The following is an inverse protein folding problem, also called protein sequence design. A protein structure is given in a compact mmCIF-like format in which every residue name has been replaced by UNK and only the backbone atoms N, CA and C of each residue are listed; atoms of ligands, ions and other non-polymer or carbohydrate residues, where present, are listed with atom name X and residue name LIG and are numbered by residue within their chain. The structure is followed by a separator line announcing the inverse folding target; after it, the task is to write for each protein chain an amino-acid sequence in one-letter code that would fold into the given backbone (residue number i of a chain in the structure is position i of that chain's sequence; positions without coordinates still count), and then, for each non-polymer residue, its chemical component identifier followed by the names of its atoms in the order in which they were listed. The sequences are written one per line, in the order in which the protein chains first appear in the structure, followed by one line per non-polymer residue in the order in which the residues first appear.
data_IF_089013020339
#
_entry.id   IF_089013020339
#
_cell.length_a   1.000
_cell.length_b   1.000
_cell.length_c   1.000
_cell.angle_alpha   90.00
_cell.angle_beta   90.00
_cell.angle_gamma   90.00
#
_symmetry.space_group_name_H-M   'P 1'
#
loop_
_entity.id
_entity.type
_entity.pdbx_description
1 polymer ?
#
# COMPACT_ATOMS: atom_id res chain seq x y z
N UNK A 1 -3.26 31.52 -10.89
CA UNK A 1 -3.98 30.99 -10.33
C UNK A 1 -3.85 30.83 -8.57
N UNK A 2 -4.94 31.09 -8.24
CA UNK A 2 -5.38 31.23 -7.23
C UNK A 2 -4.69 29.61 -6.31
N UNK A 3 -3.84 29.33 -5.54
CA UNK A 3 -3.38 28.31 -4.35
C UNK A 3 -4.44 28.66 -3.60
N UNK A 4 -5.70 27.91 -3.74
CA UNK A 4 -6.35 27.99 -2.50
C UNK A 4 -5.77 27.03 -1.15
N UNK A 5 -5.13 27.84 -0.79
CA UNK A 5 -4.71 26.75 0.55
C UNK A 5 -5.85 25.58 1.12
N UNK A 6 -5.00 24.47 0.58
CA UNK A 6 -5.20 23.60 1.28
C UNK A 6 -5.31 24.03 2.89
N UNK A 7 -4.39 24.50 3.72
CA UNK A 7 -4.39 24.35 4.68
C UNK A 7 -5.59 25.61 5.47
N UNK A 8 -6.34 25.86 4.78
CA UNK A 8 -7.66 26.57 4.74
C UNK A 8 -8.65 25.68 5.40
N UNK A 9 -8.53 24.76 4.58
CA UNK A 9 -9.62 23.65 4.64
C UNK A 9 -9.35 22.68 6.72
N UNK A 10 -7.98 23.04 6.74
CA UNK A 10 -7.38 21.93 7.93
C UNK A 10 -7.37 23.10 8.79
N UNK A 11 -7.22 24.13 9.49
CA UNK A 11 -7.21 24.91 10.32
C UNK A 11 -7.57 24.74 11.52
N UNK A 12 -9.03 23.78 11.60
CA UNK A 12 -8.96 23.05 12.60
C UNK A 12 -7.72 21.81 13.56
N UNK A 13 -7.16 21.52 12.74
CA UNK A 13 -6.21 20.51 12.97
C UNK A 13 -4.48 20.95 12.90
N UNK A 14 -4.36 22.14 12.73
CA UNK A 14 -3.32 22.97 12.46
C UNK A 14 -2.52 22.70 13.47
N UNK A 15 -3.40 22.74 14.95
CA UNK A 15 -2.28 22.67 16.26
C UNK A 15 -2.09 21.52 16.58
N UNK A 16 -2.53 20.29 15.85
CA UNK A 16 -2.21 18.65 16.24
C UNK A 16 -1.18 18.39 15.44
N UNK A 17 -0.30 19.70 14.25
CA UNK A 17 0.43 19.39 12.95
C UNK A 17 1.77 18.27 13.80
N UNK A 18 2.14 19.07 14.69
CA UNK A 18 3.46 18.45 15.53
C UNK A 18 3.41 16.73 16.36
N UNK A 19 2.00 16.99 16.15
CA UNK A 19 1.72 15.66 17.69
C UNK A 19 1.67 14.57 16.91
N UNK A 20 2.79 13.95 17.25
CA UNK A 20 3.17 12.04 16.90
C UNK A 20 1.89 11.13 17.21
N UNK A 21 1.31 11.34 18.56
CA UNK A 21 0.04 10.92 19.32
C UNK A 21 -1.01 10.73 17.80
N UNK A 22 -1.33 12.27 17.58
CA UNK A 22 -2.21 12.02 16.97
C UNK A 22 -2.40 11.56 15.20
N UNK A 23 -1.15 11.82 14.96
CA UNK A 23 -0.71 11.16 13.57
C UNK A 23 -0.72 9.41 13.92
N UNK A 24 -0.08 8.92 15.19
CA UNK A 24 -0.36 7.39 14.96
C UNK A 24 -1.80 7.33 15.29
N UNK A 25 -2.43 7.63 15.96
CA UNK A 25 -4.06 7.43 16.47
C UNK A 25 -4.74 7.63 14.84
N UNK A 26 -3.99 7.98 14.07
CA UNK A 26 -5.08 8.59 12.40
C UNK A 26 -4.89 7.29 11.68
N UNK A 27 -3.65 6.88 11.56
CA UNK A 27 -2.79 5.80 10.86
C UNK A 27 -3.59 4.25 11.37
N UNK A 28 -3.26 4.26 12.32
CA UNK A 28 -3.56 2.68 13.07
C UNK A 28 -5.01 2.55 13.25
N UNK A 29 -5.75 3.64 12.63
CA UNK A 29 -7.13 3.48 12.38
C UNK A 29 -8.06 3.89 11.43
N UNK A 30 -7.14 4.18 10.36
CA UNK A 30 -7.90 3.77 8.88
C UNK A 30 -8.12 2.63 8.67
N UNK A 31 -8.91 2.54 7.40
CA UNK A 31 -9.65 1.02 7.33
C UNK A 31 -8.70 0.62 5.94
N UNK A 32 -7.59 1.21 5.41
CA UNK A 32 -6.12 1.08 4.19
C UNK A 32 -5.63 0.83 4.84
N UNK A 33 -4.37 -0.13 4.37
CA UNK A 33 -2.66 -0.29 4.37
C UNK A 33 -2.48 0.95 4.16
N UNK A 34 -1.22 1.37 5.16
CA UNK A 34 -0.50 2.90 4.78
C UNK A 34 0.98 2.15 4.60
N UNK A 35 1.50 2.25 3.30
CA UNK A 35 3.04 1.42 2.80
C UNK A 35 4.00 3.03 2.28
N UNK A 36 4.94 3.31 3.59
CA UNK A 36 6.08 4.40 2.66
C UNK A 36 7.30 3.49 2.24
N UNK A 37 7.08 3.70 0.65
CA UNK A 37 8.74 2.90 0.29
C UNK A 37 9.66 3.98 -0.11
N UNK A 38 10.57 3.35 -0.28
CA UNK A 38 11.88 4.15 -0.99
C UNK A 38 11.88 4.13 -2.17
N UNK A 39 13.25 4.50 -2.73
CA UNK A 39 13.65 4.42 -3.95
C UNK A 39 13.67 3.16 -4.79
N UNK A 40 14.22 2.38 -3.70
CA UNK A 40 14.15 0.63 -4.28
C UNK A 40 12.46 -0.33 -4.23
N UNK A 41 11.66 0.26 -3.94
CA UNK A 41 10.27 -0.13 -3.52
C UNK A 41 10.77 -1.10 -2.24
N UNK A 42 11.50 -0.53 -1.01
CA UNK A 42 11.45 -1.32 0.41
C UNK A 42 10.71 -0.36 0.95
N UNK A 43 10.06 -1.21 2.09
CA UNK A 43 9.21 -0.44 3.06
C UNK A 43 9.74 -0.10 3.65
N UNK A 44 9.78 1.04 4.33
CA UNK A 44 10.57 1.62 5.50
C UNK A 44 9.38 2.23 6.60
N UNK A 45 7.72 2.46 6.35
CA UNK A 45 7.34 2.59 7.32
C UNK A 45 5.86 2.11 6.75
N UNK A 46 4.83 1.89 7.96
CA UNK A 46 3.72 0.85 7.78
C UNK A 46 2.79 1.56 8.65
N UNK A 47 1.14 1.32 8.68
CA UNK A 47 0.30 1.24 9.63
C UNK A 47 -0.12 0.42 10.12
N UNK A 48 -1.07 -0.26 10.92
CA UNK A 48 -1.24 -1.49 11.77
C UNK A 48 -2.35 -2.14 11.01
N UNK A 49 -3.15 -1.37 10.19
CA UNK A 49 -3.91 -1.88 9.08
C UNK A 49 -3.35 -2.34 8.02
N UNK A 50 -1.96 -2.34 7.62
CA UNK A 50 -0.75 -3.82 6.53
C UNK A 50 -1.03 -4.98 7.37
N UNK A 51 -0.64 -4.98 8.59
CA UNK A 51 -0.67 -6.32 9.49
C UNK A 51 -1.81 -7.46 9.59
N UNK A 52 -2.82 -6.48 9.29
CA UNK A 52 -4.31 -6.53 9.61
C UNK A 52 -4.81 -7.15 8.30
N UNK A 53 -4.36 -6.35 7.17
CA UNK A 53 -5.14 -6.76 5.93
C UNK A 53 -4.14 -7.90 5.17
N UNK A 54 -2.84 -8.48 5.82
CA UNK A 54 -2.16 -9.05 5.30
C UNK A 54 -1.27 -9.82 6.18
N UNK A 55 -1.93 -10.68 6.57
CA UNK A 55 -1.51 -11.55 7.66
C UNK A 55 -0.10 -12.35 7.33
N UNK A 56 1.06 -11.82 8.06
CA UNK A 56 2.47 -11.94 8.24
C UNK A 56 2.71 -12.36 9.71
N UNK A 57 3.60 -13.05 9.54
CA UNK A 57 4.00 -14.32 10.91
C UNK A 57 4.46 -13.45 11.59
N UNK A 58 3.55 -13.00 13.14
CA UNK A 58 3.81 -12.57 14.14
C UNK A 58 5.09 -11.72 14.33
N UNK A 59 6.36 -12.51 14.21
CA UNK A 59 7.92 -11.77 14.44
C UNK A 59 8.28 -11.47 13.16
N UNK A 60 7.85 -11.21 11.87
CA UNK A 60 8.13 -11.24 11.17
C UNK A 60 8.83 -9.47 10.76
N UNK A 61 10.04 -9.63 10.53
CA UNK A 61 10.33 -7.62 10.22
C UNK A 61 10.38 -7.23 9.02
N UNK A 62 8.91 -6.20 8.53
CA UNK A 62 8.61 -6.13 7.44
C UNK A 62 9.48 -4.99 6.89
N UNK A 63 10.55 -4.39 7.79
CA UNK A 63 10.90 -2.75 7.23
C UNK A 63 12.14 -3.60 6.50
N UNK A 64 12.53 -2.58 5.23
CA UNK A 64 13.91 -3.09 3.92
C UNK A 64 12.94 -4.18 3.19
N UNK A 65 12.44 -4.74 3.49
CA UNK A 65 11.57 -5.74 2.37
C UNK A 65 11.01 -5.14 1.26
N UNK A 66 11.14 -5.60 0.09
CA UNK A 66 10.21 -5.15 -0.87
C UNK A 66 9.21 -5.29 -0.90
N UNK A 67 7.64 -4.23 -1.20
CA UNK A 67 6.49 -3.96 -1.41
C UNK A 67 6.21 -5.87 -1.42
N UNK A 68 6.39 -6.33 -2.06
CA UNK A 68 5.63 -7.74 -2.45
C UNK A 68 5.57 -9.04 -1.59
N UNK A 69 7.28 -8.97 -0.89
CA UNK A 69 7.89 -9.40 -0.10
C UNK A 69 6.58 -8.98 1.41
N UNK A 70 7.20 -8.02 1.98
CA UNK A 70 6.10 -7.35 2.74
C UNK A 70 4.54 -7.86 2.70
N UNK A 71 3.85 -7.94 1.84
CA UNK A 71 2.23 -7.91 1.50
C UNK A 71 2.53 -9.72 1.37
N UNK A 72 3.20 -10.33 1.06
CA UNK A 72 3.11 -11.96 0.86
C UNK A 72 2.69 -12.45 0.04
N UNK A 73 3.32 -11.67 -1.15
CA UNK A 73 2.61 -12.03 -2.68
C UNK A 73 3.19 -13.57 -2.92
N UNK A 74 2.35 -14.23 -3.99
CA UNK A 74 2.22 -15.88 -3.41
C UNK A 74 3.21 -15.83 -5.01
N UNK A 75 4.10 -15.24 -5.82
CA UNK A 75 4.81 -15.31 -6.28
C UNK A 75 5.88 -14.94 -6.10
N UNK A 76 6.27 -14.09 -5.37
CA UNK A 76 7.54 -13.84 -4.82
C UNK A 76 7.89 -14.99 -3.96
N UNK A 77 6.88 -15.68 -3.19
CA UNK A 77 7.11 -16.74 -2.14
C UNK A 77 7.55 -17.85 -2.92
N UNK A 78 6.52 -18.00 -3.83
CA UNK A 78 6.53 -19.58 -4.78
C UNK A 78 7.68 -19.70 -5.64
N UNK A 79 7.90 -18.62 -6.04
CA UNK A 79 9.49 -18.87 -7.03
C UNK A 79 10.58 -18.42 -6.27
N UNK A 80 10.57 -17.76 -4.78
CA UNK A 80 12.09 -17.87 -4.11
C UNK A 80 12.56 -16.40 -4.35
N UNK A 81 11.77 -15.47 -4.70
CA UNK A 81 12.74 -14.27 -5.47
C UNK A 81 12.19 -13.31 -4.94
N UNK A 82 13.10 -11.99 -4.94
CA UNK A 82 12.40 -10.91 -3.97
C UNK A 82 11.49 -10.28 -5.49
N UNK A 83 10.78 -9.24 -4.93
CA UNK A 83 9.44 -8.73 -5.59
C UNK A 83 10.24 -7.51 -6.64
N UNK A 84 9.98 -7.88 -7.75
CA UNK A 84 11.01 -7.20 -9.09
C UNK A 84 11.27 -8.18 -10.01
N UNK A 85 11.59 -9.55 -8.96
CA UNK A 85 12.38 -10.53 -9.91
C UNK A 85 11.99 -11.71 -10.32
N UNK A 86 10.67 -11.39 -10.12
CA UNK A 86 9.48 -12.75 -10.60
C UNK A 86 9.10 -12.85 -11.85
N UNK A 87 8.63 -13.56 -12.93
CA UNK A 87 8.71 -13.49 -13.90
C UNK A 87 6.79 -12.43 -13.85
N UNK A 88 5.94 -12.59 -13.13
CA UNK A 88 5.07 -12.07 -12.98
C UNK A 88 5.35 -10.49 -12.35
N UNK A 89 6.45 -9.92 -11.77
CA UNK A 89 6.40 -8.35 -11.77
C UNK A 89 5.94 -7.94 -12.96
N UNK A 90 6.35 -8.13 -14.34
CA UNK A 90 6.44 -6.91 -15.08
C UNK A 90 5.03 -6.34 -15.46
N UNK A 91 4.15 -7.28 -14.96
CA UNK A 91 2.36 -7.29 -14.97
C UNK A 91 1.82 -6.66 -14.01
N UNK A 92 2.50 -6.53 -12.38
CA UNK A 92 2.01 -6.43 -11.86
C UNK A 92 1.73 -4.93 -11.37
N UNK A 93 0.20 -4.52 -11.42
CA UNK A 93 -0.13 -3.07 -11.37
C UNK A 93 0.53 -2.34 -10.30
N UNK A 94 0.28 -2.77 -9.22
CA UNK A 94 0.87 -2.26 -7.97
C UNK A 94 2.69 -1.77 -8.16
N UNK A 95 2.93 -2.81 -8.70
CA UNK A 95 4.50 -2.40 -8.86
C UNK A 95 4.72 -1.25 -10.15
N UNK A 96 4.22 -1.87 -11.12
CA UNK A 96 4.65 -0.90 -11.96
C UNK A 96 4.11 0.64 -12.13
N UNK A 97 2.87 0.86 -11.41
CA UNK A 97 2.21 1.99 -10.97
C UNK A 97 3.12 3.18 -9.89
N UNK A 98 3.53 2.76 -8.54
CA UNK A 98 4.43 2.77 -7.84
C UNK A 98 6.29 2.80 -8.85
N UNK A 99 6.39 2.40 -9.38
CA UNK A 99 7.43 3.14 -10.10
C UNK A 99 7.32 3.89 -11.18
N UNK A 100 6.44 3.99 -12.13
CA UNK A 100 5.42 5.29 -12.94
C UNK A 100 5.17 6.39 -12.10
N UNK A 101 5.02 6.48 -10.56
CA UNK A 101 4.70 7.37 -9.92
C UNK A 101 6.35 7.81 -9.40
N UNK A 102 7.06 7.19 -8.88
CA UNK A 102 8.56 7.28 -8.26
C UNK A 102 9.21 8.28 -9.72
N UNK A 103 9.22 7.86 -10.60
CA UNK A 103 9.69 8.15 -12.04
C UNK A 103 9.29 9.15 -12.58
N UNK A 104 7.73 9.41 -12.47
CA UNK A 104 7.20 10.82 -12.98
C UNK A 104 6.85 12.17 -12.14
N UNK A 105 7.31 11.48 -10.84
CA UNK A 105 6.45 12.09 -9.66
C UNK A 105 5.43 13.03 -9.52
N UNK A 106 4.54 11.75 -10.31
CA UNK A 106 2.86 12.25 -10.73
C UNK A 106 2.46 11.04 -9.87
N UNK A 107 1.18 11.39 -8.61
CA UNK A 107 0.30 9.96 -8.48
C UNK A 107 -0.16 9.48 -9.41
N UNK A 108 -0.51 8.71 -8.80
CA UNK A 108 -1.74 7.56 -9.57
C UNK A 108 -2.82 7.29 -8.53
N UNK A 109 -4.01 7.02 -8.92
CA UNK A 109 -5.16 7.02 -8.14
C UNK A 109 -5.98 5.86 -8.32
N UNK A 110 -6.43 5.19 -8.01
CA UNK A 110 -7.74 3.98 -7.18
C UNK A 110 -7.57 3.07 -8.29
N UNK A 111 -6.32 2.29 -8.47
CA UNK A 111 -6.17 1.43 -9.53
C UNK A 111 -6.23 -0.47 -8.85
N UNK A 112 -6.92 -0.84 -9.57
CA UNK A 112 -7.13 -2.43 -8.83
C UNK A 112 -6.11 -3.66 -9.56
N UNK A 113 -6.04 -4.16 -8.43
CA UNK A 113 -5.10 -5.87 -8.83
C UNK A 113 -6.10 -6.51 -8.21
N UNK A 114 -6.11 -7.50 -8.80
CA UNK A 114 -6.51 -9.36 -8.38
C UNK A 114 -5.23 -9.65 -7.93
N UNK A 115 -4.98 -10.20 -6.75
CA UNK A 115 -3.67 -11.81 -6.41
C UNK A 115 -3.83 -12.05 -5.15
N UNK A 116 -3.18 -13.26 -5.65
CA UNK A 116 -3.42 -14.05 -4.49
C UNK A 116 -2.17 -13.80 -3.42
N UNK A 117 -2.59 -13.57 -2.10
CA UNK A 117 -1.52 -13.77 -1.02
C UNK A 117 -1.89 -14.73 -0.46
N UNK A 118 -0.27 -14.73 0.73
CA UNK A 118 0.23 -16.29 1.61
C UNK A 118 -0.66 -15.09 2.82
N UNK A 119 -0.96 -15.81 3.62
CA UNK A 119 -2.06 -16.01 5.01
C UNK A 119 -0.96 -16.14 6.15
N UNK A 120 -0.86 -17.67 5.82
CA UNK A 120 0.17 -18.67 6.56
C UNK A 120 1.32 -19.37 5.49
N UNK A 121 1.73 -20.33 6.03
CA UNK A 121 3.15 -20.55 5.14
C UNK A 121 2.42 -21.58 4.05
N UNK A 122 0.99 -21.94 4.25
CA UNK A 122 0.49 -22.90 3.48
C UNK A 122 -1.20 -22.32 3.22
N UNK A 123 -1.70 -21.42 3.43
CA UNK A 123 -2.90 -21.10 3.18
C UNK A 123 -2.69 -19.58 2.37
N UNK A 124 -3.27 -19.50 0.90
CA UNK A 124 -2.94 -18.66 0.17
C UNK A 124 -4.87 -18.02 0.08
N UNK A 125 -5.11 -16.35 -0.09
CA UNK A 125 -6.01 -15.99 -0.21
C UNK A 125 -6.03 -14.92 -1.52
N UNK A 126 -6.83 -15.46 -2.30
CA UNK A 126 -7.18 -14.03 -3.34
C UNK A 126 -7.58 -12.89 -2.86
N UNK A 127 -7.11 -11.89 -3.19
CA UNK A 127 -7.59 -10.58 -2.67
C UNK A 127 -7.85 -9.58 -3.81
N UNK A 128 -8.59 -8.91 -4.18
CA UNK A 128 -8.90 -7.90 -4.36
C UNK A 128 -9.10 -6.57 -3.71
N UNK A 129 -7.31 -5.61 -4.44
CA UNK A 129 -7.40 -4.24 -3.97
C UNK A 129 -7.44 -3.45 -4.50
N UNK A 130 -7.85 -2.17 -4.14
CA UNK A 130 -7.88 -0.98 -4.96
C UNK A 130 -6.83 0.16 -4.65
N UNK A 131 -6.00 0.52 -5.22
CA UNK A 131 -4.39 1.01 -4.08
C UNK A 131 -4.66 2.93 -4.94
N UNK A 132 -3.93 3.37 -4.62
CA UNK A 132 -3.48 5.37 -4.47
C UNK A 132 -1.71 5.14 -4.02
N UNK A 133 -0.71 6.00 -5.02
CA UNK A 133 0.24 5.95 -5.14
C UNK A 133 0.67 7.40 -5.35
N UNK A 134 0.96 8.36 -4.15
CA UNK A 134 1.41 9.75 -3.93
C UNK A 134 3.21 9.71 -3.54
N UNK A 135 3.86 9.93 -5.06
CA UNK A 135 5.03 10.49 -4.27
C UNK A 135 5.38 11.70 -3.27
N UNK A 136 6.45 11.75 -2.31
CA UNK A 136 6.65 12.65 -1.84
C UNK A 136 7.68 13.10 -1.74
N UNK A 137 8.15 15.14 -1.40
CA UNK A 137 10.06 14.43 -1.32
C UNK A 137 9.95 14.91 0.06
N UNK A 138 11.15 14.50 0.72
CA UNK A 138 11.12 14.65 2.20
C UNK A 138 12.90 14.30 2.60
N UNK A 139 13.22 15.58 3.54
CA UNK A 139 14.81 15.32 3.55
C UNK A 139 15.79 14.94 2.58
N UNK A 140 15.57 15.74 1.40
CA UNK A 140 16.47 15.48 0.18
C UNK A 140 16.12 14.16 -0.61
N UNK A 141 14.90 13.53 -0.68
CA UNK A 141 14.88 12.04 -1.46
C UNK A 141 13.46 12.25 -1.07
N UNK A 142 12.67 11.11 -2.19
CA UNK A 142 11.98 11.11 -3.19
C UNK A 142 11.93 9.64 -1.94
N UNK A 143 9.89 10.00 -1.92
CA UNK A 143 9.55 8.21 -0.97
C UNK A 143 8.07 8.43 -2.08
N UNK A 144 7.48 7.00 -1.71
CA UNK A 144 6.42 6.64 -2.39
C UNK A 144 5.34 6.34 -1.13
N UNK A 145 3.72 6.98 -1.17
CA UNK A 145 3.28 6.29 -0.08
C UNK A 145 2.46 5.44 -0.61
N UNK A 146 1.99 4.51 -0.54
CA UNK A 146 1.07 3.82 -1.32
C UNK A 146 0.02 3.40 -0.55
N UNK A 147 -1.32 3.46 -0.78
CA UNK A 147 -2.54 3.64 0.47
C UNK A 147 -3.06 2.25 -0.38
N UNK A 148 -3.78 1.20 0.38
CA UNK A 148 -4.47 0.24 -0.04
C UNK A 148 -5.51 -0.27 0.35
N UNK A 149 -6.32 -0.16 0.00
CA UNK A 149 -7.79 -1.00 0.08
C UNK A 149 -8.43 -2.27 0.19
N UNK A 150 -8.61 -2.95 0.81
CA UNK A 150 -9.01 -4.28 0.57
C UNK A 150 -10.35 -4.07 0.08
N UNK A 151 -11.22 -4.40 -1.17
CA UNK A 151 -12.45 -4.63 -1.57
C UNK A 151 -13.14 -5.67 -1.76
N UNK A 152 -12.39 -7.04 -1.89
CA UNK A 152 -12.52 -8.13 -1.71
C UNK A 152 -13.87 -8.57 -1.64
N UNK A 153 -14.77 -8.01 -0.62
CA UNK A 153 -15.72 -8.21 -0.02
C UNK A 153 -16.56 -7.63 -0.49
N UNK A 154 -16.60 -5.95 -0.76
CA UNK A 154 -17.17 -5.38 -2.18
C UNK A 154 -17.39 -5.94 -3.57
N UNK A 155 -16.47 -6.65 -3.85
CA UNK A 155 -16.77 -7.47 -5.54
C UNK A 155 -17.34 -9.12 -5.23
N UNK A 156 -17.32 -9.65 -4.36
CA UNK A 156 -17.88 -10.89 -3.78
C UNK A 156 -19.72 -10.44 -3.71
N UNK A 157 -19.83 -9.87 -3.39
CA UNK A 157 -21.26 -9.24 -2.81
C UNK A 157 -21.54 -8.79 -4.55
N UNK A 158 -21.00 -7.83 -5.21
CA UNK A 158 -21.30 -7.45 -6.26
C UNK A 158 -21.64 -8.48 -7.79
N UNK A 159 -20.63 -10.03 -7.16
CA UNK A 159 -20.83 -10.73 -8.26
C UNK A 159 -22.18 -11.54 -7.87
N UNK A 160 -22.22 -11.84 -6.58
CA UNK A 160 -23.71 -12.35 -5.93
C UNK A 160 -24.87 -11.88 -6.68
N UNK A 161 -24.78 -10.39 -6.19
CA UNK A 161 -26.20 -9.53 -7.33
C UNK A 161 -26.37 -9.78 -8.31
N UNK A 162 -25.17 -10.11 -9.27
CA UNK A 162 -25.60 -10.50 -10.86
C UNK A 162 -25.89 -11.59 -11.18
N UNK A 163 -25.60 -12.60 -10.14
CA UNK A 163 -26.18 -14.14 -10.63
C UNK A 163 -27.28 -14.58 -10.38
N UNK A 164 -28.16 -13.16 -9.39
CA UNK A 164 -29.79 -13.54 -9.50
C UNK A 164 -30.72 -12.37 -10.70
#
# INVERSE_FOLDING_TARGET
MNNKNLSSTNLSFDFLRNSKDFLNIILNNLSCAVLLLNKDMELHAFNDPLKNMFINKPNEHLLYKRCGEAIGCAFAIKEMKRCGETNHCRNCELRTKALEAYIKKQPVYRKKISREFYKTDSKKDLKHLQFSVLPFYFDKEYYIVVLVEDITEVINLKEILHQN
#
